data_IF_312081804631
#
_entry.id   IF_312081804631
#
_cell.length_a   1.000
_cell.length_b   1.000
_cell.length_c   1.000
_cell.angle_alpha   90.00
_cell.angle_beta   90.00
_cell.angle_gamma   90.00
#
_symmetry.space_group_name_H-M   'P 1'
#
loop_
_entity.id
_entity.type
_entity.pdbx_description
1 polymer ?
#
# COMPACT_ATOMS: atom_id res chain seq x y z
N UNK A 1 -22.88 -6.11 1.07
CA UNK A 1 -21.71 -4.72 1.11
C UNK A 1 -21.49 -5.44 -0.39
N UNK A 2 -21.21 -4.63 -1.77
CA UNK A 2 -20.49 -5.32 -2.97
C UNK A 2 -18.61 -4.81 -2.99
N UNK A 3 -18.11 -4.63 -2.20
CA UNK A 3 -16.72 -3.97 -2.42
C UNK A 3 -16.35 -4.76 -3.43
N UNK A 4 -15.60 -4.42 -4.53
CA UNK A 4 -14.46 -5.17 -5.41
C UNK A 4 -13.13 -4.58 -5.68
N UNK A 5 -12.14 -4.95 -4.88
CA UNK A 5 -10.82 -4.31 -4.83
C UNK A 5 -10.27 -5.69 -6.07
N UNK A 6 -9.66 -5.15 -7.07
CA UNK A 6 -8.62 -5.51 -8.05
C UNK A 6 -7.57 -6.70 -7.14
N UNK A 7 -7.88 -7.93 -7.84
CA UNK A 7 -6.56 -8.60 -6.98
C UNK A 7 -5.57 -9.26 -8.30
N UNK A 8 -4.52 -9.02 -7.96
CA UNK A 8 -3.43 -9.77 -8.90
C UNK A 8 -2.10 -10.42 -8.03
N UNK A 9 -1.98 -10.96 -9.25
CA UNK A 9 -0.68 -12.78 -8.42
C UNK A 9 0.20 -11.66 -9.43
N UNK A 10 1.45 -11.73 -8.13
CA UNK A 10 2.76 -11.49 -8.37
C UNK A 10 3.20 -12.33 -10.11
N UNK A 11 4.12 -11.55 -10.10
CA UNK A 11 5.00 -12.62 -11.94
C UNK A 11 5.60 -13.75 -11.26
N UNK A 12 6.16 -14.92 -11.78
CA UNK A 12 6.78 -16.09 -11.19
C UNK A 12 8.70 -15.75 -10.56
N UNK A 13 8.56 -14.68 -10.87
CA UNK A 13 9.80 -14.06 -11.07
C UNK A 13 10.25 -13.10 -9.70
N UNK A 14 8.85 -13.08 -9.06
CA UNK A 14 8.67 -12.35 -7.59
C UNK A 14 9.24 -11.26 -7.82
N UNK A 15 8.96 -10.04 -8.79
CA UNK A 15 9.51 -8.67 -9.31
C UNK A 15 8.71 -7.92 -8.38
N UNK A 16 7.30 -8.42 -8.03
CA UNK A 16 6.71 -7.28 -7.15
C UNK A 16 7.44 -7.22 -5.40
N UNK A 17 7.72 -8.59 -5.13
CA UNK A 17 8.09 -8.73 -3.74
C UNK A 17 9.52 -8.35 -4.06
N UNK A 18 10.43 -8.72 -4.96
CA UNK A 18 11.42 -7.83 -5.15
C UNK A 18 12.15 -6.53 -4.92
N UNK A 19 10.64 -5.76 -5.67
CA UNK A 19 10.71 -4.09 -5.68
C UNK A 19 10.20 -3.80 -4.37
N UNK A 20 9.26 -4.35 -3.63
CA UNK A 20 8.65 -3.59 -2.35
C UNK A 20 9.01 -4.75 -1.29
N UNK A 21 9.34 -5.66 -1.65
CA UNK A 21 9.25 -6.64 0.08
C UNK A 21 8.51 -6.92 0.69
N UNK A 22 7.04 -6.94 0.21
CA UNK A 22 5.98 -7.34 0.70
C UNK A 22 5.73 -8.73 1.54
N UNK A 23 6.82 -9.32 1.51
CA UNK A 23 6.79 -10.49 2.61
C UNK A 23 6.97 -10.16 4.08
N UNK A 24 5.99 -10.37 5.23
CA UNK A 24 4.72 -11.77 4.86
C UNK A 24 3.76 -11.02 4.79
N UNK A 25 3.39 -9.97 5.21
CA UNK A 25 2.50 -8.98 4.59
C UNK A 25 2.75 -7.10 4.65
N UNK A 26 2.46 -6.31 3.89
CA UNK A 26 2.90 -5.15 3.71
C UNK A 26 1.91 -4.52 2.75
N UNK A 27 2.01 -3.21 3.58
CA UNK A 27 0.63 -2.50 2.65
C UNK A 27 1.17 -0.98 2.32
N UNK A 28 1.34 -0.35 1.22
CA UNK A 28 1.61 0.85 0.80
C UNK A 28 0.45 1.49 0.34
N UNK A 29 0.84 2.99 0.29
CA UNK A 29 -0.32 4.72 0.08
C UNK A 29 0.63 5.54 -0.79
N UNK A 30 -0.05 5.34 -2.13
CA UNK A 30 0.96 5.75 -3.23
C UNK A 30 -0.05 6.96 -3.72
N UNK A 31 0.70 8.23 -3.73
CA UNK A 31 -0.19 9.34 -4.08
C UNK A 31 -0.47 9.24 -5.40
N UNK A 32 -1.10 10.26 -6.27
CA UNK A 32 -1.65 10.07 -7.76
C UNK A 32 -0.63 10.15 -9.01
N UNK A 33 0.36 10.48 -8.48
CA UNK A 33 1.93 10.16 -9.75
C UNK A 33 2.47 9.06 -9.38
N UNK A 34 2.39 7.90 -8.51
CA UNK A 34 3.08 6.70 -7.98
C UNK A 34 4.13 7.26 -6.99
N UNK A 35 3.86 7.86 -6.28
CA UNK A 35 5.25 8.32 -5.04
C UNK A 35 4.64 7.35 -3.81
N UNK A 36 5.40 7.09 -3.19
CA UNK A 36 5.00 6.33 -2.23
C UNK A 36 4.94 7.17 -0.90
N UNK A 37 3.63 7.50 -0.57
CA UNK A 37 3.41 7.97 0.93
C UNK A 37 3.74 7.57 2.21
N UNK A 38 3.20 6.45 2.48
CA UNK A 38 3.29 5.81 3.01
C UNK A 38 3.96 3.97 3.04
N UNK A 39 4.94 3.86 3.69
CA UNK A 39 5.36 2.64 3.61
C UNK A 39 5.49 1.91 5.18
N UNK A 40 3.97 0.51 5.28
CA UNK A 40 4.28 -0.70 6.40
C UNK A 40 5.81 -1.10 6.41
N UNK A 41 5.60 -1.32 7.94
CA UNK A 41 6.95 -2.10 8.48
C UNK A 41 7.35 -3.48 7.73
N UNK A 42 8.59 -3.63 8.09
CA UNK A 42 9.04 -5.10 7.58
C UNK A 42 8.24 -6.17 8.99
N UNK A 43 7.77 -7.45 8.37
CA UNK A 43 7.53 -8.16 9.40
C UNK A 43 5.96 -8.43 9.91
N UNK A 44 5.24 -9.32 10.36
CA UNK A 44 3.68 -9.92 11.00
C UNK A 44 3.49 -8.48 11.10
N UNK A 45 3.73 -7.40 11.20
CA UNK A 45 2.83 -6.13 11.62
C UNK A 45 2.67 -5.48 10.44
N UNK A 46 3.22 -5.41 8.94
CA UNK A 46 3.79 -4.21 8.49
C UNK A 46 1.95 -3.57 7.72
N UNK A 47 0.84 -4.29 7.54
CA UNK A 47 -0.28 -3.83 7.25
C UNK A 47 -1.21 -3.43 8.47
N UNK A 48 -0.76 -3.44 9.69
CA UNK A 48 -1.57 -3.50 10.76
C UNK A 48 -1.12 -1.48 11.27
N UNK A 49 0.39 -1.66 11.06
CA UNK A 49 1.15 0.05 11.00
C UNK A 49 0.03 0.87 10.19
N UNK A 50 -0.08 0.84 8.84
CA UNK A 50 -0.30 1.43 7.49
C UNK A 50 -1.85 1.63 8.10
N UNK A 51 -2.58 0.90 8.06
CA UNK A 51 -4.01 1.02 8.51
C UNK A 51 -4.36 2.16 9.57
N UNK A 52 -3.60 2.29 10.49
CA UNK A 52 -3.99 3.36 11.43
C UNK A 52 -4.16 4.32 10.98
N UNK A 53 -3.25 4.56 9.99
CA UNK A 53 -3.29 6.11 9.80
C UNK A 53 -3.92 6.33 8.23
N UNK A 54 -4.32 5.89 8.01
CA UNK A 54 -4.57 5.42 6.57
C UNK A 54 -5.56 6.04 5.86
N UNK A 55 -6.63 6.59 6.81
CA UNK A 55 -7.64 7.66 6.31
C UNK A 55 -6.73 9.07 6.36
N UNK A 56 -5.79 9.39 7.18
CA UNK A 56 -5.69 10.74 7.74
C UNK A 56 -4.52 11.12 6.08
N UNK A 57 -3.91 9.89 5.55
CA UNK A 57 -3.00 10.21 4.58
C UNK A 57 -3.68 10.13 3.20
N UNK A 58 -4.65 9.57 3.40
CA UNK A 58 -5.88 9.64 1.79
C UNK A 58 -5.96 10.96 1.63
N UNK A 59 -6.67 11.65 3.02
CA UNK A 59 -7.31 12.73 3.43
C UNK A 59 -6.20 13.91 2.63
N UNK A 60 -5.00 13.93 2.95
CA UNK A 60 -4.07 14.79 2.68
C UNK A 60 -3.59 15.10 1.35
N UNK A 61 -3.46 13.61 0.72
CA UNK A 61 -3.25 13.27 -0.69
C UNK A 61 -4.30 14.19 -1.45
N UNK A 62 -5.42 14.03 -1.43
CA UNK A 62 -7.11 14.06 -1.96
C UNK A 62 -6.39 15.55 -1.47
N UNK A 63 -6.46 16.20 -0.49
CA UNK A 63 -6.61 17.78 -0.41
C UNK A 63 -5.45 18.82 -1.40
N UNK A 64 -3.79 17.89 -1.54
CA UNK A 64 -3.12 18.52 -2.52
C UNK A 64 -3.94 17.89 -3.94
N UNK A 65 -4.42 17.38 -4.38
CA UNK A 65 -5.06 16.89 -6.21
C UNK A 65 -5.74 17.70 -6.36
N UNK A 66 -6.07 19.25 -5.66
CA UNK A 66 -6.92 19.95 -6.15
C UNK A 66 -6.34 21.63 -6.75
#
# INVERSE_FOLDING_TARGET
>A
MNVSIPILVDTIDNDVENAYSGWPNRMFILDAQGKIADKGSAGPGGVRGSMKHAQEILNTLLAETR
#
